data_IF_143057471274
#
_entry.id   IF_143057471274
#
_cell.length_a   1.000
_cell.length_b   1.000
_cell.length_c   1.000
_cell.angle_alpha   90.00
_cell.angle_beta   90.00
_cell.angle_gamma   90.00
#
_symmetry.space_group_name_H-M   'P 1'
#
loop_
_entity.id
_entity.type
_entity.pdbx_description
1 polymer ?
#
# COMPACT_ATOMS: atom_id res chain seq x y z
N UNK A 1 -13.67 0.20 5.95
CA UNK A 1 -12.35 0.66 6.16
C UNK A 1 -12.16 0.89 4.96
N UNK A 2 -11.15 2.49 4.79
CA UNK A 2 -10.49 3.19 3.65
C UNK A 2 -8.91 3.09 3.48
N UNK A 3 -8.73 2.54 2.62
CA UNK A 3 -6.85 2.09 2.96
C UNK A 3 -6.15 2.53 1.79
N UNK A 4 -5.14 3.35 2.10
CA UNK A 4 -4.37 3.97 1.02
C UNK A 4 -3.39 3.10 0.73
N UNK A 5 -2.30 2.78 -0.26
CA UNK A 5 -1.20 2.17 -0.36
C UNK A 5 -0.65 2.31 -1.79
N UNK A 6 1.18 2.20 -1.26
CA UNK A 6 2.01 2.51 -2.30
C UNK A 6 2.62 1.05 -2.40
N UNK A 7 2.98 0.93 -3.92
CA UNK A 7 4.28 -0.08 -4.38
C UNK A 7 4.97 -0.07 -5.02
N UNK A 8 6.35 -0.70 -5.04
CA UNK A 8 7.15 -0.14 -5.40
C UNK A 8 8.34 -0.93 -5.33
N UNK A 9 8.71 -1.31 -6.45
CA UNK A 9 10.12 -2.53 -6.28
C UNK A 9 10.88 -2.16 -7.49
N UNK A 10 12.49 -2.37 -6.71
CA UNK A 10 13.53 -1.79 -8.06
C UNK A 10 13.47 -2.94 -9.18
N UNK A 11 13.32 -4.06 -9.40
CA UNK A 11 13.54 -4.92 -10.82
C UNK A 11 12.60 -4.80 -11.42
N UNK A 12 11.27 -4.32 -11.18
CA UNK A 12 10.17 -5.00 -11.90
C UNK A 12 8.73 -4.18 -11.94
N UNK A 13 8.40 -3.92 -13.20
CA UNK A 13 7.78 -2.99 -13.28
C UNK A 13 6.08 -4.75 -12.64
N UNK A 14 6.61 -5.70 -13.17
CA UNK A 14 5.62 -6.57 -13.08
C UNK A 14 5.05 -6.93 -11.37
N UNK A 15 6.33 -7.08 -10.44
CA UNK A 15 5.99 -6.76 -9.14
C UNK A 15 5.17 -6.03 -8.63
N UNK A 16 5.60 -4.47 -8.88
CA UNK A 16 4.43 -3.46 -8.63
C UNK A 16 3.37 -3.46 -9.00
N UNK A 17 2.75 -3.92 -10.03
CA UNK A 17 1.48 -3.90 -10.54
C UNK A 17 1.10 -5.27 -10.11
N UNK A 18 1.51 -6.29 -9.52
CA UNK A 18 0.90 -7.55 -9.48
C UNK A 18 0.52 -7.56 -7.71
N UNK A 19 1.55 -6.70 -6.92
CA UNK A 19 0.87 -6.53 -5.46
C UNK A 19 -0.58 -5.19 -5.58
N UNK A 20 -0.33 -4.26 -6.75
CA UNK A 20 -1.00 -3.43 -6.56
C UNK A 20 -2.65 -4.20 -6.73
N UNK A 21 -2.57 -5.31 -7.93
CA UNK A 21 -3.65 -5.86 -8.05
C UNK A 21 -3.79 -7.15 -6.60
N UNK A 22 -2.98 -7.41 -6.18
CA UNK A 22 -3.13 -8.25 -4.89
C UNK A 22 -4.06 -7.50 -4.04
N UNK A 23 -3.73 -6.06 -3.73
CA UNK A 23 -4.09 -5.47 -2.32
C UNK A 23 -5.68 -5.06 -3.26
N UNK A 24 -5.63 -4.88 -4.18
CA UNK A 24 -6.95 -4.08 -4.59
C UNK A 24 -8.34 -5.53 -4.43
N UNK A 25 -7.72 -6.63 -4.82
CA UNK A 25 -8.51 -8.12 -4.84
C UNK A 25 -8.79 -8.31 -3.91
N UNK A 26 -7.98 -8.35 -2.45
CA UNK A 26 -8.37 -8.41 -1.11
C UNK A 26 -9.29 -7.47 -0.14
N UNK A 27 -8.68 -6.23 -0.70
CA UNK A 27 -9.54 -5.09 -0.45
C UNK A 27 -11.11 -5.24 -0.97
N UNK A 28 -11.30 -5.26 -1.65
CA UNK A 28 -12.39 -6.27 -2.39
C UNK A 28 -13.15 -6.97 -1.58
N UNK A 29 -12.58 -7.96 -1.54
CA UNK A 29 -12.90 -9.66 -0.93
C UNK A 29 -13.75 -8.79 0.49
N UNK A 30 -12.74 -8.16 1.09
CA UNK A 30 -13.18 -8.15 2.29
C UNK A 30 -14.51 -6.59 2.95
N UNK A 31 -15.13 -6.07 1.43
CA UNK A 31 -15.41 -4.68 1.64
C UNK A 31 -14.69 -3.78 1.89
N UNK A 32 -13.69 -3.52 1.67
CA UNK A 32 -12.84 -2.39 2.04
C UNK A 32 -12.77 -1.35 0.68
N UNK A 33 -12.64 -0.07 1.01
CA UNK A 33 -11.92 0.94 -0.24
C UNK A 33 -10.75 0.82 -0.17
N UNK A 34 -9.74 0.97 -1.72
CA UNK A 34 -8.33 1.08 -1.14
C UNK A 34 -7.85 2.14 -2.15
N UNK A 35 -6.82 2.83 -2.38
CA UNK A 35 -6.60 3.47 -3.27
C UNK A 35 -5.04 2.91 -3.82
N UNK A 36 -4.01 2.74 -4.51
CA UNK A 36 -3.40 2.29 -4.31
C UNK A 36 -2.52 2.76 -5.77
N UNK A 37 -1.18 3.64 -5.11
CA UNK A 37 -0.09 4.25 -5.66
C UNK A 37 0.66 3.56 -6.34
N UNK A 38 1.34 3.27 -7.71
CA UNK A 38 2.09 2.51 -8.09
C UNK A 38 3.49 3.69 -8.33
N UNK A 39 4.62 2.90 -7.78
CA UNK A 39 6.07 4.04 -8.26
C UNK A 39 6.86 2.35 -8.57
N UNK A 40 7.05 2.62 -10.41
CA UNK A 40 7.49 2.06 -11.07
C UNK A 40 8.38 2.49 -12.03
N UNK A 41 9.16 1.55 -13.18
CA UNK A 41 9.89 2.05 -14.15
C UNK A 41 8.74 2.64 -15.25
N UNK A 42 7.21 3.11 -14.94
CA UNK A 42 6.85 4.16 -15.47
C UNK A 42 6.31 5.27 -14.58
N UNK A 43 7.25 5.31 -13.57
CA UNK A 43 7.11 6.32 -13.19
C UNK A 43 5.72 6.23 -12.17
N UNK A 44 5.59 7.77 -11.32
CA UNK A 44 4.38 7.33 -10.45
C UNK A 44 3.01 7.68 -10.88
N UNK A 45 1.94 6.22 -10.53
CA UNK A 45 0.85 6.61 -11.26
C UNK A 45 -0.41 6.51 -9.97
N UNK A 46 -1.34 6.75 -10.05
CA UNK A 46 -2.40 6.72 -8.97
C UNK A 46 -2.05 7.44 -7.75
N UNK A 47 -1.65 8.92 -8.05
CA UNK A 47 -0.92 9.01 -6.65
C UNK A 47 -1.97 9.44 -5.96
N UNK A 48 -1.72 8.94 -4.87
CA UNK A 48 -2.10 9.23 -3.39
C UNK A 48 -1.63 10.60 -2.80
N UNK A 49 -2.58 11.71 -2.78
CA UNK A 49 -2.39 13.04 -1.93
C UNK A 49 -2.52 12.79 -0.34
N UNK A 50 -2.16 13.85 0.07
CA UNK A 50 -1.87 14.14 1.76
C UNK A 50 -3.62 13.91 2.21
N UNK A 51 -4.70 14.64 1.50
CA UNK A 51 -5.55 14.75 2.05
C UNK A 51 -6.60 13.29 2.13
N UNK A 52 -5.88 12.17 0.82
CA UNK A 52 -5.95 10.77 0.90
C UNK A 52 -5.93 10.01 1.96
N UNK A 53 -4.20 10.17 2.39
CA UNK A 53 -3.61 9.45 3.15
C UNK A 53 -4.38 10.26 4.88
N UNK A 54 -4.62 11.55 5.24
CA UNK A 54 -5.18 11.49 5.77
C UNK A 54 -6.61 11.06 6.64
N UNK A 55 -7.51 11.23 5.75
CA UNK A 55 -8.92 10.57 5.75
C UNK A 55 -8.95 9.20 5.43
N UNK A 56 -7.80 8.00 5.12
CA UNK A 56 -7.63 6.38 5.47
C UNK A 56 -7.80 6.25 6.94
N UNK A 57 -7.83 5.30 7.12
CA UNK A 57 -7.90 4.39 8.80
C UNK A 57 -6.56 3.56 8.60
N UNK A 58 -6.17 3.66 7.16
CA UNK A 58 -4.82 2.46 7.45
C UNK A 58 -3.92 2.57 6.67
N UNK A 59 -2.63 2.63 6.03
CA UNK A 59 -1.59 2.78 5.33
C UNK A 59 -1.05 1.33 4.65
N UNK A 60 -0.84 1.23 3.71
CA UNK A 60 0.02 -0.01 3.41
C UNK A 60 1.30 0.28 2.69
N UNK A 61 2.39 0.67 2.69
CA UNK A 61 3.94 0.48 2.08
C UNK A 61 4.12 -0.89 1.68
N UNK A 62 4.08 -1.32 0.64
CA UNK A 62 4.08 -2.70 -0.35
C UNK A 62 5.34 -2.39 -0.71
N UNK A 63 6.82 -1.89 -0.21
CA UNK A 63 8.00 -1.38 -1.29
C UNK A 63 9.00 -2.16 -0.66
N UNK A 64 10.10 -1.97 -2.04
CA UNK A 64 11.33 -2.65 -1.64
C UNK A 64 12.45 -1.77 -1.74
N UNK A 65 11.98 -0.40 -1.73
CA UNK A 65 13.02 0.42 -2.39
C UNK A 65 11.93 1.98 -1.68
N UNK A 66 13.40 3.04 -1.72
CA UNK A 66 12.48 4.17 -1.50
C UNK A 66 11.58 4.83 -1.93
N UNK A 67 10.89 5.22 -2.03
CA UNK A 67 9.82 6.39 -2.46
C UNK A 67 9.50 7.58 -2.53
N UNK A 68 9.12 8.24 -3.94
CA UNK A 68 8.54 9.60 -3.44
C UNK A 68 7.22 10.24 -2.87
N UNK A 69 7.26 11.04 -1.59
CA UNK A 69 6.33 11.62 -1.02
C UNK A 69 6.49 11.00 0.18
N UNK A 70 7.14 10.24 0.79
CA UNK A 70 7.39 9.28 1.75
C UNK A 70 6.56 10.16 3.21
N UNK A 71 6.85 10.93 2.77
CA UNK A 71 6.80 12.13 4.22
C UNK A 71 5.25 12.22 4.29
N UNK A 72 4.50 12.05 3.30
CA UNK A 72 2.98 12.05 3.59
C UNK A 72 2.95 11.17 4.58
N UNK A 73 3.21 10.07 4.68
CA UNK A 73 3.01 8.67 5.56
C UNK A 73 3.71 8.50 6.86
N UNK A 74 4.13 10.37 7.49
CA UNK A 74 5.08 10.34 8.70
C UNK A 74 3.67 10.02 9.65
N UNK A 75 2.76 10.84 9.78
CA UNK A 75 1.77 10.60 10.90
C UNK A 75 1.33 9.01 11.03
N UNK A 76 0.99 8.59 9.98
CA UNK A 76 0.19 6.84 10.51
C UNK A 76 1.26 6.31 10.82
N UNK A 77 2.49 6.37 10.32
CA UNK A 77 3.69 5.66 10.75
C UNK A 77 3.79 6.12 12.80
N UNK A 78 3.50 7.23 12.95
CA UNK A 78 3.70 7.68 14.26
C UNK A 78 2.67 7.12 15.53
N UNK A 79 1.36 6.91 14.71
CA UNK A 79 -0.02 6.74 14.98
C UNK A 79 0.16 5.25 14.89
N UNK A 80 0.23 4.40 14.29
CA UNK A 80 0.80 2.86 13.86
C UNK A 80 -0.29 2.42 13.38
N UNK A 81 -0.75 3.04 12.21
CA UNK A 81 -1.84 3.05 11.34
C UNK A 81 -0.85 2.83 10.14
N UNK A 82 -0.26 2.34 10.27
CA UNK A 82 1.10 1.72 8.96
C UNK A 82 1.35 0.61 9.02
N UNK A 83 1.18 -0.46 7.89
CA UNK A 83 1.85 -1.25 7.76
C UNK A 83 3.24 -1.09 6.31
N UNK A 84 4.64 -1.50 6.87
CA UNK A 84 5.07 -1.82 5.72
C UNK A 84 5.76 -2.97 5.27
N UNK A 85 5.67 -3.49 4.33
CA UNK A 85 6.15 -4.73 3.82
C UNK A 85 6.74 -5.14 2.22
N UNK A 86 7.32 -6.17 2.23
CA UNK A 86 7.80 -6.38 0.55
C UNK A 86 6.58 -6.90 -0.35
N UNK A 87 6.56 -6.29 -1.79
CA UNK A 87 5.37 -6.14 -2.39
C UNK A 87 5.48 -7.77 -2.77
N UNK A 88 6.86 -8.99 -2.90
CA UNK A 88 6.77 -10.28 -2.78
C UNK A 88 6.01 -10.49 -1.53
N UNK A 89 5.46 -10.77 -0.56
CA UNK A 89 5.05 -10.94 0.55
C UNK A 89 3.39 -10.58 0.06
N UNK A 90 3.21 -9.79 -0.18
CA UNK A 90 1.78 -9.38 -0.73
C UNK A 90 1.23 -9.63 -2.14
N UNK A 91 2.12 -10.33 -2.42
CA UNK A 91 1.72 -11.24 -3.78
C UNK A 91 1.32 -12.40 -3.40
N UNK A 92 2.50 -13.03 -2.45
CA UNK A 92 2.04 -14.43 -2.28
C UNK A 92 0.99 -14.93 -0.96
N UNK A 93 0.75 -13.68 -0.67
CA UNK A 93 -0.11 -14.11 0.57
C UNK A 93 -1.12 -12.69 0.81
N UNK A 94 -2.11 -11.98 0.50
CA UNK A 94 -2.47 -10.92 0.38
C UNK A 94 -3.42 -10.76 1.77
N UNK A 95 -3.92 -12.39 2.07
CA UNK A 95 -4.94 -12.24 3.16
C UNK A 95 -3.89 -12.34 4.31
N UNK A 96 -2.79 -12.47 4.80
CA UNK A 96 -2.28 -12.86 5.51
C UNK A 96 -1.72 -11.34 6.09
N UNK A 97 -1.44 -10.57 4.88
CA UNK A 97 -1.07 -9.03 4.92
C UNK A 97 -2.24 -8.06 5.06
N UNK A 98 -3.39 -8.58 4.81
CA UNK A 98 -4.57 -7.82 5.18
C UNK A 98 -4.82 -7.56 7.12
N UNK A 99 -4.37 -9.55 7.77
CA UNK A 99 -4.74 -9.82 8.57
C UNK A 99 -3.44 -8.99 9.76
N UNK A 100 -2.36 -8.66 9.05
CA UNK A 100 -2.02 -7.88 10.02
C UNK A 100 -2.31 -6.79 9.85
N UNK A 101 -2.51 -5.81 8.86
CA UNK A 101 -2.87 -4.76 8.84
C UNK A 101 -3.92 -4.37 9.87
N UNK A 102 -5.34 -5.37 9.60
CA UNK A 102 -6.47 -5.27 10.47
C UNK A 102 -5.95 -4.81 12.35
N UNK A 103 -4.98 -5.78 12.01
CA UNK A 103 -4.68 -5.85 13.93
C UNK A 103 -4.04 -4.05 14.55
N UNK A 104 -3.98 -3.10 13.78
CA UNK A 104 -3.37 -1.67 13.80
C UNK A 104 -4.54 -0.86 14.16
N UNK A 105 -5.61 -1.46 13.88
CA UNK A 105 -6.84 -0.70 14.32
C UNK A 105 -7.42 -0.46 15.40
#
# INVERSE_FOLDING_TARGET
>A
MKIVAVTACITGIAHTYMAQAALEKESKKRGYEIQVETQGGMGVENEVDQDDVDAADLAILAIAVGIEGEERFDEKRESGKLLEVDPSDVIKNPSAIFDEAEKLL
#
